data_IF_048406367736
#
_entry.id   IF_048406367736
#
_cell.length_a   1.000
_cell.length_b   1.000
_cell.length_c   1.000
_cell.angle_alpha   90.00
_cell.angle_beta   90.00
_cell.angle_gamma   90.00
#
_symmetry.space_group_name_H-M   'P 1'
#
loop_
_entity.id
_entity.type
_entity.pdbx_description
1 polymer ?
#
# COMPACT_ATOMS: atom_id res chain seq x y z
N UNK A 1 24.78 4.82 28.62
CA UNK A 1 25.05 6.03 27.99
C UNK A 1 24.39 4.99 26.15
N UNK A 2 23.43 6.53 26.00
CA UNK A 2 22.48 6.22 24.87
C UNK A 2 22.82 6.55 23.68
N UNK A 3 23.28 5.60 22.23
CA UNK A 3 23.41 6.15 21.26
C UNK A 3 22.23 5.92 20.67
N UNK A 4 21.00 7.34 20.48
CA UNK A 4 19.86 6.94 19.55
C UNK A 4 20.10 6.90 18.12
N UNK A 5 19.61 5.71 17.60
CA UNK A 5 19.76 5.09 16.34
C UNK A 5 18.26 5.80 15.74
N UNK A 6 19.59 7.20 15.14
CA UNK A 6 18.74 8.30 14.25
C UNK A 6 18.55 8.37 12.86
N UNK A 7 18.76 6.71 12.51
CA UNK A 7 19.04 6.40 10.86
C UNK A 7 17.31 5.89 10.56
N UNK A 8 16.88 5.66 11.34
CA UNK A 8 15.45 4.86 11.39
C UNK A 8 14.24 5.65 10.11
N UNK A 9 14.42 7.41 10.58
CA UNK A 9 13.04 7.58 10.08
C UNK A 9 13.06 8.11 8.60
N UNK A 10 14.04 7.99 7.82
CA UNK A 10 14.44 8.80 6.37
C UNK A 10 14.04 7.18 5.49
N UNK A 11 14.33 6.33 5.74
CA UNK A 11 13.83 5.20 5.44
C UNK A 11 12.18 4.49 4.93
N UNK A 12 11.98 4.89 6.25
CA UNK A 12 10.06 4.76 6.52
C UNK A 12 9.52 5.75 5.68
N UNK A 13 10.60 6.98 5.50
CA UNK A 13 9.29 7.67 4.79
C UNK A 13 9.67 8.04 3.21
N UNK A 14 10.80 7.22 2.67
CA UNK A 14 11.01 6.87 1.31
C UNK A 14 10.25 6.04 0.74
N UNK A 15 9.98 4.55 1.71
CA UNK A 15 8.85 3.67 1.34
C UNK A 15 7.80 4.01 0.54
N UNK A 16 7.06 5.19 2.09
CA UNK A 16 6.09 5.05 2.42
C UNK A 16 5.98 6.49 1.28
N UNK A 17 6.49 6.97 0.26
CA UNK A 17 6.80 8.15 -0.86
C UNK A 17 6.23 6.87 -2.06
N UNK A 18 6.72 6.01 -2.23
CA UNK A 18 7.20 5.13 -2.99
C UNK A 18 5.67 4.42 -3.33
N UNK A 19 5.15 3.82 -2.10
CA UNK A 19 3.89 3.14 -1.63
C UNK A 19 2.53 4.28 -2.27
N UNK A 20 2.98 5.57 -2.11
CA UNK A 20 2.07 6.30 -2.63
C UNK A 20 1.84 6.88 -3.99
N UNK A 21 3.29 6.77 -4.34
CA UNK A 21 3.72 6.98 -5.89
C UNK A 21 2.41 5.90 -7.05
N UNK A 22 2.85 4.12 -6.03
CA UNK A 22 2.46 3.50 -6.78
C UNK A 22 0.55 3.14 -6.99
N UNK A 23 0.30 3.64 -5.91
CA UNK A 23 -1.27 3.72 -5.28
C UNK A 23 -2.06 4.55 -6.22
N UNK A 24 -1.33 5.67 -6.66
CA UNK A 24 -1.30 6.87 -7.22
C UNK A 24 -1.75 5.93 -8.63
N UNK A 25 -0.53 5.70 -9.49
CA UNK A 25 -0.48 4.84 -10.85
C UNK A 25 -1.63 4.10 -11.10
N UNK A 26 -1.75 3.05 -9.79
CA UNK A 26 -2.96 1.99 -9.92
C UNK A 26 -3.92 3.05 -9.46
N UNK A 27 -4.68 3.86 -9.46
CA UNK A 27 -5.87 4.83 -9.48
C UNK A 27 -6.07 5.07 -10.60
N UNK A 28 -4.51 6.09 -11.61
CA UNK A 28 -4.96 5.96 -12.86
C UNK A 28 -5.24 5.11 -13.73
N UNK A 29 -4.65 3.80 -13.79
CA UNK A 29 -5.06 2.40 -14.39
C UNK A 29 -6.50 2.08 -13.97
N UNK A 30 -6.77 1.98 -13.21
CA UNK A 30 -8.09 1.48 -12.67
C UNK A 30 -8.99 2.25 -13.42
N UNK A 31 -9.03 3.70 -13.16
CA UNK A 31 -9.88 4.35 -13.98
C UNK A 31 -10.20 4.43 -15.40
N UNK A 32 -8.85 4.25 -16.18
CA UNK A 32 -8.41 4.38 -17.20
C UNK A 32 -9.33 2.85 -17.74
N UNK A 33 -9.04 1.86 -17.25
CA UNK A 33 -9.33 0.03 -17.44
C UNK A 33 -10.50 -0.04 -17.09
N UNK A 34 -10.98 0.06 -15.62
CA UNK A 34 -11.60 -0.92 -15.54
C UNK A 34 -13.17 0.48 -15.23
N UNK A 35 -12.99 1.57 -15.20
CA UNK A 35 -14.13 3.07 -15.56
C UNK A 35 -14.18 2.99 -13.67
N UNK A 36 -15.25 3.99 -13.59
CA UNK A 36 -15.19 5.04 -12.70
C UNK A 36 -16.11 3.99 -11.64
N UNK A 37 -16.52 2.95 -11.54
CA UNK A 37 -17.37 2.20 -10.19
C UNK A 37 -16.22 1.21 -9.42
N UNK A 38 -15.51 0.63 -10.23
CA UNK A 38 -14.53 0.02 -9.96
C UNK A 38 -13.26 0.49 -9.18
N UNK A 39 -13.11 2.11 -9.74
CA UNK A 39 -11.92 2.85 -9.12
C UNK A 39 -12.74 3.17 -7.29
N UNK A 40 -14.18 3.73 -7.82
CA UNK A 40 -14.81 4.32 -6.47
C UNK A 40 -14.97 3.48 -5.48
N UNK A 41 -15.08 1.98 -5.31
CA UNK A 41 -15.11 1.03 -4.87
C UNK A 41 -13.81 0.67 -3.83
N UNK A 42 -12.69 0.03 -4.64
CA UNK A 42 -11.47 0.31 -4.46
C UNK A 42 -10.68 1.38 -3.41
N UNK A 43 -11.07 2.60 -3.53
CA UNK A 43 -10.63 3.60 -3.19
C UNK A 43 -11.34 4.02 -1.70
N UNK A 44 -13.09 3.59 -1.44
CA UNK A 44 -13.72 3.51 -0.95
C UNK A 44 -12.81 2.77 0.69
N UNK A 45 -12.90 1.49 0.14
CA UNK A 45 -12.34 0.48 0.97
C UNK A 45 -11.46 0.66 1.41
N UNK A 46 -10.17 1.43 0.42
CA UNK A 46 -8.78 1.39 0.96
C UNK A 46 -8.66 2.80 1.87
N UNK A 47 -9.15 3.42 1.73
CA UNK A 47 -9.27 4.46 2.70
C UNK A 47 -10.16 4.14 4.25
N UNK A 48 -11.45 3.23 3.77
CA UNK A 48 -12.06 3.14 4.89
C UNK A 48 -11.31 1.86 5.99
N UNK A 49 -10.51 1.52 5.76
CA UNK A 49 -9.43 0.16 6.13
C UNK A 49 -8.32 1.19 6.65
N UNK A 50 -8.18 1.81 5.82
CA UNK A 50 -6.83 2.25 6.45
C UNK A 50 -7.00 3.52 7.44
N UNK A 51 -8.02 3.95 7.72
CA UNK A 51 -8.99 5.13 8.96
C UNK A 51 -9.33 3.77 10.03
N UNK A 52 -9.67 2.44 9.96
CA UNK A 52 -9.86 1.68 10.85
C UNK A 52 -8.51 1.12 11.58
N UNK A 53 -7.78 0.74 10.72
CA UNK A 53 -5.99 0.64 11.28
C UNK A 53 -5.97 1.72 11.97
N UNK A 54 -6.09 3.16 12.01
CA UNK A 54 -5.94 3.87 12.95
C UNK A 54 -6.88 4.38 14.12
N UNK A 55 -7.52 3.80 13.97
CA UNK A 55 -8.62 4.24 15.02
C UNK A 55 -10.20 3.13 14.65
N UNK A 56 -10.28 1.82 15.47
CA UNK A 56 -10.85 1.37 15.26
C UNK A 56 -12.57 1.65 15.39
N UNK A 57 -13.57 1.81 14.21
CA UNK A 57 -14.90 1.78 14.52
C UNK A 57 -15.87 1.03 14.07
N UNK A 58 -16.71 0.14 15.06
CA UNK A 58 -17.20 -0.64 14.85
C UNK A 58 -18.31 -0.72 13.67
N UNK A 59 -19.04 0.62 13.28
CA UNK A 59 -19.97 0.74 12.89
C UNK A 59 -19.40 1.13 11.37
N UNK A 60 -18.03 2.15 11.18
CA UNK A 60 -17.37 2.04 9.77
C UNK A 60 -16.86 0.74 9.34
N UNK A 61 -16.43 -0.57 10.11
CA UNK A 61 -16.37 -1.40 10.01
C UNK A 61 -17.86 -2.16 9.38
N UNK A 62 -18.63 -2.32 9.91
CA UNK A 62 -19.93 -2.53 9.32
C UNK A 62 -20.30 -2.02 7.87
N UNK A 63 -20.09 -1.10 8.19
CA UNK A 63 -21.07 -0.02 6.67
C UNK A 63 -19.91 -0.10 5.14
N UNK A 64 -18.68 -1.16 5.98
CA UNK A 64 -17.45 -1.32 4.78
C UNK A 64 -17.79 -2.90 4.12
N UNK A 65 -18.41 -4.04 4.92
CA UNK A 65 -18.90 -4.80 4.50
C UNK A 65 -19.91 -4.52 4.15
N UNK A 66 -21.00 -4.48 4.03
CA UNK A 66 -22.13 -3.64 3.65
C UNK A 66 -21.67 -3.14 2.19
N UNK A 67 -21.18 -2.35 2.30
CA UNK A 67 -20.74 -2.08 0.79
C UNK A 67 -20.09 -3.12 -0.22
N UNK A 68 -19.26 -4.00 0.38
CA UNK A 68 -18.70 -5.34 0.01
C UNK A 68 -19.94 -6.54 -0.51
N UNK A 69 -21.09 -6.16 0.39
CA UNK A 69 -22.24 -6.90 0.05
C UNK A 69 -23.02 -6.81 -1.47
N UNK A 70 -23.28 -5.42 -1.28
CA UNK A 70 -23.68 -4.91 -2.48
C UNK A 70 -22.86 -4.85 -3.87
N UNK A 71 -21.84 -5.17 -4.08
CA UNK A 71 -20.89 -5.12 -5.54
C UNK A 71 -21.44 -6.46 -5.97
N UNK A 72 -21.46 -5.59 -7.34
CA UNK A 72 -21.85 -6.91 -8.25
C UNK A 72 -20.69 -7.70 -8.38
N UNK A 73 -20.82 -9.02 -8.66
CA UNK A 73 -19.95 -10.17 -8.84
C UNK A 73 -18.63 -9.63 -9.78
N UNK A 74 -19.35 -9.12 -10.81
CA UNK A 74 -18.27 -8.40 -12.03
C UNK A 74 -17.35 -7.38 -11.26
N UNK A 75 -18.12 -6.35 -10.52
CA UNK A 75 -17.60 -5.58 -9.42
C UNK A 75 -16.21 -6.44 -8.52
N UNK A 76 -16.74 -6.75 -7.92
CA UNK A 76 -16.15 -7.45 -7.04
C UNK A 76 -14.73 -7.94 -7.66
N UNK A 77 -14.38 -8.86 -8.64
CA UNK A 77 -13.91 -9.71 -8.95
C UNK A 77 -12.67 -8.51 -9.63
N UNK A 78 -12.97 -7.04 -10.15
CA UNK A 78 -12.13 -6.02 -10.59
C UNK A 78 -11.63 -5.30 -9.52
N UNK A 79 -12.61 -5.20 -7.98
CA UNK A 79 -11.71 -5.05 -7.11
C UNK A 79 -10.72 -6.20 -6.41
N UNK A 80 -10.89 -7.20 -6.09
CA UNK A 80 -10.04 -8.37 -5.52
C UNK A 80 -8.90 -7.83 -6.57
N UNK A 81 -9.23 -7.86 -8.39
CA UNK A 81 -7.89 -8.12 -8.92
C UNK A 81 -6.62 -6.52 -8.61
N UNK A 82 -7.62 -5.47 -8.53
CA UNK A 82 -7.27 -4.14 -8.64
C UNK A 82 -6.19 -4.19 -7.02
N UNK A 83 -6.95 -4.94 -5.82
CA UNK A 83 -6.23 -5.38 -4.57
C UNK A 83 -4.70 -6.39 -4.86
N UNK A 84 -5.00 -7.06 -5.52
CA UNK A 84 -3.76 -8.11 -5.71
C UNK A 84 -2.60 -7.51 -6.62
N UNK A 85 -3.15 -6.55 -7.60
CA UNK A 85 -2.38 -6.03 -8.00
C UNK A 85 -1.27 -5.05 -7.74
N UNK A 86 -2.12 -3.96 -6.52
CA UNK A 86 -1.90 -3.37 -5.85
C UNK A 86 -0.94 -3.89 -4.36
N UNK A 87 -0.85 -4.96 -3.73
CA UNK A 87 0.18 -5.84 -3.27
C UNK A 87 1.05 -6.12 -3.83
N UNK A 88 1.29 -6.43 -4.97
CA UNK A 88 2.42 -7.20 -5.79
C UNK A 88 2.99 -5.70 -6.21
N UNK A 89 2.80 -4.48 -6.59
CA UNK A 89 3.22 -3.27 -6.59
C UNK A 89 4.19 -2.96 -5.50
N UNK A 90 3.17 -3.17 -4.23
CA UNK A 90 4.03 -2.92 -3.34
C UNK A 90 5.18 -3.86 -2.84
N UNK A 91 5.27 -5.11 -2.72
CA UNK A 91 5.97 -6.14 -2.89
C UNK A 91 7.22 -5.93 -3.31
N UNK A 92 7.19 -5.38 -4.69
CA UNK A 92 8.37 -5.09 -5.33
C UNK A 92 8.91 -3.88 -5.28
N UNK A 93 8.15 -2.82 -4.88
CA UNK A 93 8.79 -2.11 -4.50
C UNK A 93 9.73 -1.91 -3.25
N UNK A 94 8.81 -2.84 -2.10
CA UNK A 94 10.08 -2.98 -1.04
C UNK A 94 10.51 -3.84 -1.26
N UNK A 95 10.69 -4.55 -1.97
CA UNK A 95 12.01 -5.81 -2.49
C UNK A 95 13.00 -4.57 -3.30
N UNK A 96 12.69 -3.49 -4.37
CA UNK A 96 13.53 -3.27 -4.69
C UNK A 96 14.62 -2.32 -3.48
N UNK A 97 13.97 -1.59 -3.03
CA UNK A 97 14.20 -0.82 -1.81
C UNK A 97 15.52 -1.36 -1.13
N UNK A 98 14.84 -2.45 -0.04
CA UNK A 98 15.71 -3.39 0.60
C UNK A 98 17.19 -3.69 -0.35
N UNK A 99 17.18 -4.38 -1.72
CA UNK A 99 18.39 -4.23 -2.25
C UNK A 99 19.00 -2.91 -2.70
N UNK A 100 18.22 -1.85 -2.66
CA UNK A 100 19.07 -0.91 -2.80
C UNK A 100 20.16 -0.75 -1.26
N UNK A 101 19.32 -1.00 -0.27
CA UNK A 101 20.46 -0.59 0.64
C UNK A 101 20.90 -1.12 1.11
N UNK A 102 20.31 -2.74 0.75
CA UNK A 102 21.90 -3.89 1.05
C UNK A 102 23.37 -3.78 0.19
N UNK A 103 23.02 -3.12 -0.77
CA UNK A 103 24.17 -2.38 -1.95
C UNK A 103 24.68 -1.38 -1.27
N UNK A 104 24.10 -0.41 -0.63
CA UNK A 104 24.96 0.59 -0.37
C UNK A 104 25.66 0.37 1.13
N UNK A 105 25.13 -0.60 1.93
CA UNK A 105 25.27 -1.17 3.16
C UNK A 105 26.65 -1.73 2.81
N UNK A 106 27.05 -3.39 1.90
CA UNK A 106 28.10 -3.09 1.40
C UNK A 106 29.09 -2.40 0.78
N UNK A 107 28.97 -1.39 0.14
CA UNK A 107 29.46 -0.79 -0.64
C UNK A 107 30.12 0.86 0.76
N UNK A 108 29.57 1.01 1.98
CA UNK A 108 30.06 2.04 2.61
C UNK A 108 31.30 1.46 3.83
N UNK A 109 31.44 0.05 3.53
CA UNK A 109 32.27 -0.78 4.71
C UNK A 109 32.55 -1.00 6.00
N UNK A 110 31.28 -2.07 6.43
CA UNK A 110 31.10 -2.66 7.93
C UNK A 110 32.46 -3.95 7.38
N UNK A 111 33.50 -4.38 7.98
CA UNK A 111 33.97 -5.55 8.10
C UNK A 111 33.06 -6.45 8.18
N UNK A 112 33.63 -7.55 7.49
CA UNK A 112 32.89 -8.93 7.28
C UNK A 112 33.59 -10.02 7.95
N UNK A 113 33.62 -9.21 9.36
CA UNK A 113 33.86 -9.90 10.58
C UNK A 113 34.35 -8.85 11.96
#
# INVERSE_FOLDING_TARGET
MHTQDSSRPSTDKQLRQRVKLYGNLLGEVLRAQAGYTVYAAVEKLRKGYLELHDCDDPMKRRRLLDTIADLDIGTLEQVIRAFSTYFSLANVAEEAFLHRQRRVQVTTGKPLW
#
